data_IF_201868038439
#
_entry.id   IF_201868038439
#
_cell.length_a   1.000
_cell.length_b   1.000
_cell.length_c   1.000
_cell.angle_alpha   90.00
_cell.angle_beta   90.00
_cell.angle_gamma   90.00
#
_symmetry.space_group_name_H-M   'P 1'
#
loop_
_entity.id
_entity.type
_entity.pdbx_description
1 polymer ?
#
# COMPACT_ATOMS: atom_id res chain seq x y z
N UNK A 1 26.97 -47.00 56.98
CA UNK A 1 28.33 -47.62 57.50
C UNK A 1 28.38 -48.38 56.15
N UNK A 2 29.53 -48.20 55.60
CA UNK A 2 29.97 -48.65 54.69
C UNK A 2 29.30 -49.32 52.98
N UNK A 3 30.18 -48.85 52.44
CA UNK A 3 31.01 -48.72 51.51
C UNK A 3 31.34 -48.68 50.02
N UNK A 4 31.76 -47.32 49.07
CA UNK A 4 32.92 -47.16 48.83
C UNK A 4 33.27 -48.64 47.60
N UNK A 5 33.87 -48.21 46.26
CA UNK A 5 35.19 -48.38 46.01
C UNK A 5 34.83 -47.81 44.48
N UNK A 6 35.68 -46.83 44.05
CA UNK A 6 36.85 -46.68 42.79
C UNK A 6 36.39 -47.21 41.19
N UNK A 7 36.89 -46.89 40.01
CA UNK A 7 37.71 -45.86 39.72
C UNK A 7 37.81 -45.67 37.97
N UNK A 8 38.18 -45.05 37.55
CA UNK A 8 39.18 -44.11 37.31
C UNK A 8 39.66 -44.90 36.08
N UNK A 9 39.79 -44.22 35.17
CA UNK A 9 40.17 -44.34 33.35
C UNK A 9 40.48 -42.86 33.02
N UNK A 10 41.69 -42.15 33.59
CA UNK A 10 42.60 -41.27 32.54
C UNK A 10 43.42 -41.53 31.35
N UNK A 11 43.12 -41.17 30.38
CA UNK A 11 44.65 -41.71 29.51
C UNK A 11 44.48 -40.40 28.42
N UNK A 12 45.75 -39.45 28.61
CA UNK A 12 46.11 -38.74 27.19
C UNK A 12 46.75 -39.87 26.04
N UNK A 13 46.89 -39.50 24.99
CA UNK A 13 47.77 -39.60 24.44
C UNK A 13 47.49 -39.93 22.46
N UNK A 14 47.77 -39.27 21.57
CA UNK A 14 49.38 -38.69 21.46
C UNK A 14 48.71 -38.50 19.97
N UNK A 15 49.24 -36.55 19.52
CA UNK A 15 49.56 -36.14 17.99
C UNK A 15 50.07 -37.46 16.73
N UNK A 16 49.40 -37.44 15.68
CA UNK A 16 50.15 -37.71 14.49
C UNK A 16 49.95 -36.77 13.43
N UNK A 17 51.13 -35.93 13.40
CA UNK A 17 50.92 -34.82 12.15
C UNK A 17 51.26 -35.54 10.89
N UNK A 18 50.76 -35.48 9.80
CA UNK A 18 51.15 -35.75 8.55
C UNK A 18 50.71 -34.78 7.34
N UNK A 19 52.16 -34.34 7.06
CA UNK A 19 51.74 -33.08 6.09
C UNK A 19 52.20 -33.97 4.52
N UNK A 20 51.73 -33.30 3.71
CA UNK A 20 51.78 -33.27 2.44
C UNK A 20 50.79 -33.17 1.38
N UNK A 21 50.56 -32.39 0.75
CA UNK A 21 50.01 -32.64 -0.85
C UNK A 21 48.90 -31.76 -0.76
N UNK A 22 48.93 -30.17 -1.07
CA UNK A 22 47.83 -29.27 -1.96
C UNK A 22 47.47 -29.86 -3.08
N UNK A 23 46.24 -31.14 -3.62
CA UNK A 23 45.49 -31.80 -4.40
C UNK A 23 44.24 -30.58 -3.97
N UNK A 24 43.99 -29.51 -4.36
CA UNK A 24 42.59 -28.42 -4.27
C UNK A 24 41.64 -29.72 -5.17
N UNK A 25 40.56 -30.08 -4.55
CA UNK A 25 39.54 -30.42 -5.44
C UNK A 25 38.83 -29.28 -6.16
N UNK A 26 38.81 -28.85 -7.31
CA UNK A 26 37.58 -27.42 -7.42
C UNK A 26 36.27 -28.04 -6.99
N UNK A 27 35.99 -27.74 -6.01
CA UNK A 27 34.72 -28.00 -4.92
C UNK A 27 33.84 -26.25 -6.05
N UNK A 28 33.36 -26.86 -6.95
CA UNK A 28 32.45 -25.77 -8.06
C UNK A 28 31.15 -25.69 -6.50
N UNK A 29 30.89 -24.44 -5.75
CA UNK A 29 29.86 -23.71 -5.30
C UNK A 29 28.63 -24.39 -5.87
N UNK A 30 28.05 -24.99 -5.19
CA UNK A 30 26.44 -25.12 -5.49
C UNK A 30 25.76 -23.54 -5.94
N UNK A 31 25.58 -23.48 -7.26
CA UNK A 31 25.07 -22.42 -7.75
C UNK A 31 24.07 -22.29 -6.66
N UNK A 32 23.70 -21.01 -5.79
CA UNK A 32 22.78 -21.19 -4.85
C UNK A 32 20.95 -21.21 -6.15
N UNK A 33 20.44 -21.74 -5.91
CA UNK A 33 19.35 -21.79 -6.10
C UNK A 33 18.83 -20.46 -5.65
N UNK A 34 18.71 -18.81 -6.64
CA UNK A 34 17.87 -17.61 -5.75
C UNK A 34 17.02 -18.48 -5.09
N UNK A 35 16.54 -18.51 -4.05
CA UNK A 35 15.12 -18.33 -3.50
C UNK A 35 14.80 -17.71 -4.44
N UNK A 36 13.67 -17.79 -5.08
CA UNK A 36 12.71 -16.76 -5.44
C UNK A 36 12.10 -16.20 -4.19
N UNK A 37 12.04 -14.74 -4.14
CA UNK A 37 11.05 -14.09 -3.51
C UNK A 37 10.01 -14.57 -3.33
N UNK A 38 9.53 -14.93 -2.12
CA UNK A 38 8.51 -15.26 -1.90
C UNK A 38 7.18 -14.12 -2.13
N UNK A 39 6.63 -14.87 -3.31
CA UNK A 39 5.76 -13.77 -4.17
C UNK A 39 4.46 -13.58 -3.30
N UNK A 40 4.41 -13.47 -1.72
CA UNK A 40 3.72 -13.24 -0.87
C UNK A 40 3.51 -12.24 0.50
N UNK A 41 5.09 -11.23 0.51
CA UNK A 41 4.93 -10.58 1.84
C UNK A 41 4.58 -9.04 0.96
N UNK A 42 3.32 -9.29 0.67
CA UNK A 42 2.65 -7.98 -0.03
C UNK A 42 2.26 -7.54 1.02
N UNK A 43 2.15 -6.62 2.03
CA UNK A 43 1.22 -6.06 3.34
C UNK A 43 0.01 -5.84 2.56
N UNK A 44 -1.11 -6.35 2.95
CA UNK A 44 -2.78 -6.07 2.20
C UNK A 44 -2.58 -4.18 2.14
N UNK A 45 -2.53 -3.35 1.64
CA UNK A 45 -2.76 -1.99 0.97
C UNK A 45 -4.06 -1.54 0.62
N UNK A 46 -4.67 -0.79 0.67
CA UNK A 46 -5.84 0.12 0.00
C UNK A 46 -5.94 1.34 -0.11
N UNK A 47 -6.31 2.25 -0.84
CA UNK A 47 -6.29 3.71 -1.02
C UNK A 47 -7.62 4.20 -1.10
N UNK A 48 -8.24 4.76 0.10
CA UNK A 48 -9.23 5.06 0.50
C UNK A 48 -9.90 6.59 0.89
N UNK A 49 -10.44 7.19 -0.24
CA UNK A 49 -10.96 8.60 -0.42
C UNK A 49 -12.64 8.45 0.25
N UNK A 50 -12.48 9.56 0.77
CA UNK A 50 -13.39 10.04 1.97
C UNK A 50 -13.69 11.44 1.51
N UNK A 51 -15.04 11.87 1.31
CA UNK A 51 -15.73 13.12 0.73
C UNK A 51 -16.01 13.83 2.37
N UNK A 52 -15.20 14.86 2.53
CA UNK A 52 -15.12 15.83 3.51
C UNK A 52 -15.60 16.82 3.39
N UNK A 53 -16.87 17.44 3.84
CA UNK A 53 -17.79 18.28 3.80
C UNK A 53 -16.85 19.80 4.45
N UNK A 54 -16.72 20.35 3.18
CA UNK A 54 -15.96 22.00 3.00
C UNK A 54 -16.88 23.16 2.92
N UNK A 55 -16.84 24.21 3.76
CA UNK A 55 -17.42 25.35 3.11
C UNK A 55 -19.29 25.00 3.01
N UNK A 56 -19.56 26.00 2.75
CA UNK A 56 -21.12 25.90 2.32
C UNK A 56 -21.32 24.96 1.20
N UNK A 57 -21.33 23.81 1.52
CA UNK A 57 -21.64 22.48 0.92
C UNK A 57 -21.24 22.30 -0.26
N UNK A 58 -19.50 22.48 -0.29
CA UNK A 58 -18.96 21.62 -0.89
C UNK A 58 -18.09 20.56 -0.14
N UNK A 59 -17.24 19.09 -1.07
CA UNK A 59 -16.57 18.49 -0.47
C UNK A 59 -15.35 18.20 -0.91
N UNK A 60 -14.27 18.03 0.34
CA UNK A 60 -13.15 17.58 -0.22
C UNK A 60 -13.02 16.18 -0.25
N UNK A 61 -12.32 15.98 -1.42
CA UNK A 61 -12.01 14.48 -1.18
C UNK A 61 -10.58 14.24 -0.67
N UNK A 62 -10.65 13.47 0.43
CA UNK A 62 -9.31 13.02 1.26
C UNK A 62 -9.07 11.87 1.10
N UNK A 63 -8.17 11.26 0.65
CA UNK A 63 -7.36 10.30 0.60
C UNK A 63 -6.18 9.26 1.26
N UNK A 64 -6.62 8.32 2.20
CA UNK A 64 -6.31 7.80 3.30
C UNK A 64 -5.54 6.74 2.51
N UNK A 65 -4.12 6.53 2.76
CA UNK A 65 -3.38 4.88 2.40
C UNK A 65 -3.57 4.06 3.73
N UNK A 66 -4.01 2.82 3.79
CA UNK A 66 -4.28 2.12 5.12
C UNK A 66 -3.60 0.96 4.35
N UNK A 67 -2.77 0.45 5.40
CA UNK A 67 -1.74 -0.35 5.31
C UNK A 67 -2.13 -1.47 6.53
N UNK A 68 -2.41 -2.88 6.24
CA UNK A 68 -2.36 -3.78 7.35
C UNK A 68 -1.71 -4.49 7.82
N UNK A 69 -1.33 -4.79 8.90
CA UNK A 69 0.42 -5.15 8.95
C UNK A 69 -0.17 -6.73 9.44
N UNK A 70 0.71 -8.28 9.35
CA UNK A 70 0.40 -9.14 10.19
C UNK A 70 0.41 -9.32 11.71
N UNK A 71 -0.38 -9.89 12.25
CA UNK A 71 -0.26 -10.27 13.65
C UNK A 71 -0.73 -11.49 14.21
N UNK A 72 -0.01 -12.13 14.97
CA UNK A 72 -0.25 -13.23 15.68
C UNK A 72 -1.62 -13.38 16.58
N UNK A 73 -2.20 -12.32 16.39
CA UNK A 73 -3.47 -11.84 17.04
C UNK A 73 -4.96 -11.39 16.53
N UNK A 74 -5.83 -11.65 16.09
CA UNK A 74 -6.72 -11.14 15.33
C UNK A 74 -7.32 -9.86 16.06
N UNK A 75 -7.42 -9.89 17.40
CA UNK A 75 -7.45 -8.41 18.08
C UNK A 75 -6.56 -7.76 19.05
N UNK A 76 -5.23 -8.71 18.72
CA UNK A 76 -3.91 -7.42 19.27
C UNK A 76 -3.97 -6.51 19.60
N UNK A 77 -2.92 -5.65 19.72
CA UNK A 77 -2.05 -4.13 19.08
C UNK A 77 -2.16 -4.04 17.78
N UNK A 78 -3.31 -3.21 17.56
CA UNK A 78 -4.22 -2.43 16.31
C UNK A 78 -2.75 -2.34 14.92
N UNK A 79 -2.63 -3.52 13.99
CA UNK A 79 -1.50 -3.13 13.29
C UNK A 79 -1.68 -3.01 11.84
N UNK A 80 -2.33 -1.54 12.09
CA UNK A 80 -2.91 -0.77 11.19
C UNK A 80 -1.99 0.18 11.30
N UNK A 81 -1.46 1.03 9.90
CA UNK A 81 -0.67 1.75 9.71
C UNK A 81 -2.25 2.83 8.28
N UNK A 82 -1.91 4.24 9.10
CA UNK A 82 -2.97 5.47 7.51
C UNK A 82 -1.59 5.95 6.99
N UNK A 83 -1.20 6.72 5.84
CA UNK A 83 -0.25 6.89 5.48
C UNK A 83 1.40 6.65 5.73
N UNK A 84 1.17 5.30 6.33
CA UNK A 84 2.61 4.76 6.49
C UNK A 84 2.72 5.40 8.25
N UNK A 85 1.85 5.95 8.90
CA UNK A 85 1.71 6.09 10.43
C UNK A 85 1.72 4.96 10.93
N UNK A 86 1.86 4.81 12.32
CA UNK A 86 1.13 4.20 13.27
C UNK A 86 0.26 4.69 14.01
N UNK A 87 -1.01 3.82 14.27
CA UNK A 87 -1.98 4.99 15.01
C UNK A 87 -1.79 4.57 16.82
N UNK A 88 -1.69 5.69 17.27
CA UNK A 88 -1.65 5.42 19.09
C UNK A 88 -3.13 5.35 19.93
N UNK A 89 -3.31 4.43 20.57
CA UNK A 89 -4.83 3.86 20.97
C UNK A 89 -4.06 4.01 22.38
N UNK A 90 -5.39 4.03 23.71
CA UNK A 90 -5.05 3.84 24.81
C UNK A 90 -5.87 2.26 25.24
N UNK A 91 -5.87 1.96 26.16
CA UNK A 91 -5.83 0.33 26.48
C UNK A 91 -7.54 -0.07 26.49
N UNK A 92 -8.29 0.94 25.91
CA UNK A 92 -9.82 0.90 25.45
C UNK A 92 -9.79 0.78 23.82
N UNK A 93 -8.59 1.05 23.57
CA UNK A 93 -8.85 1.01 21.47
C UNK A 93 -8.60 2.37 20.98
N UNK A 94 -8.90 3.61 22.00
CA UNK A 94 -9.49 4.82 21.38
C UNK A 94 -7.89 5.40 21.60
N UNK A 95 -8.19 6.21 20.18
CA UNK A 95 -6.73 7.41 19.86
C UNK A 95 -7.46 8.52 19.61
N UNK A 96 -6.62 9.63 19.43
CA UNK A 96 -6.62 10.90 18.65
C UNK A 96 -5.44 11.31 18.24
N UNK A 97 -5.45 12.06 17.34
CA UNK A 97 -3.99 12.53 16.53
C UNK A 97 -4.10 13.19 15.46
N UNK A 98 -2.78 13.90 14.87
CA UNK A 98 -3.03 14.42 13.81
C UNK A 98 -2.15 13.63 12.16
N UNK A 99 -2.64 13.56 11.43
CA UNK A 99 -1.75 12.43 10.53
C UNK A 99 -1.84 13.61 9.40
N UNK A 100 -0.51 13.72 8.90
CA UNK A 100 -0.33 14.08 7.58
C UNK A 100 -0.24 13.45 6.27
N UNK A 101 -0.67 13.40 5.35
CA UNK A 101 -0.86 12.75 4.57
C UNK A 101 -0.11 13.20 3.14
N UNK A 102 -0.07 12.20 2.48
CA UNK A 102 0.81 12.44 1.09
C UNK A 102 1.42 13.63 0.28
N UNK A 103 0.12 14.62 0.58
CA UNK A 103 -0.32 16.03 -0.34
C UNK A 103 0.14 17.14 0.55
N UNK A 104 1.28 16.41 1.82
CA UNK A 104 1.11 17.64 3.15
C UNK A 104 0.46 18.14 3.73
N UNK A 105 -1.33 17.71 3.08
CA UNK A 105 -2.32 18.00 4.01
C UNK A 105 -2.52 17.63 5.51
N UNK A 106 -2.64 18.33 6.30
CA UNK A 106 -2.59 17.50 7.84
C UNK A 106 -3.69 17.57 8.22
N UNK A 107 -4.40 16.21 9.07
CA UNK A 107 -5.96 16.67 8.85
C UNK A 107 -5.67 15.49 11.19
N UNK A 108 -6.71 16.34 11.51
CA UNK A 108 -6.76 15.68 12.80
C UNK A 108 -8.10 14.81 13.45
N UNK A 109 -7.78 13.81 13.63
CA UNK A 109 -8.71 12.82 13.79
C UNK A 109 -8.40 12.39 15.01
N UNK A 110 -9.98 11.52 15.74
CA UNK A 110 -10.20 10.37 16.36
C UNK A 110 -11.08 8.96 16.15
N UNK A 111 -10.21 7.81 16.60
CA UNK A 111 -10.25 6.62 16.21
C UNK A 111 -10.61 5.58 17.43
N UNK A 112 -11.44 4.92 16.97
CA UNK A 112 -11.42 3.36 17.73
C UNK A 112 -11.57 2.08 17.49
N UNK A 113 -10.82 1.03 17.63
CA UNK A 113 -10.42 -0.42 17.80
C UNK A 113 -11.70 -1.07 18.27
N UNK A 114 -12.38 -1.83 17.68
CA UNK A 114 -13.32 -3.21 18.01
C UNK A 114 -13.16 -4.12 17.66
N UNK A 115 -12.96 -5.18 18.54
CA UNK A 115 -12.85 -6.76 18.39
C UNK A 115 -14.28 -6.87 17.53
N UNK A 116 -14.08 -7.98 16.72
CA UNK A 116 -15.92 -8.78 15.92
C UNK A 116 -15.30 -9.81 16.56
N UNK A 117 -16.37 -10.56 17.18
CA UNK A 117 -16.70 -12.15 17.51
C UNK A 117 -16.65 -12.00 18.94
N UNK A 118 -16.80 -13.69 19.47
CA UNK A 118 -17.01 -14.15 20.29
C UNK A 118 -15.70 -13.64 21.04
N UNK A 119 -15.79 -13.74 22.25
CA UNK A 119 -14.63 -13.14 23.28
C UNK A 119 -13.12 -14.05 23.31
N UNK A 120 -13.97 -15.89 23.12
CA UNK A 120 -12.61 -16.70 22.94
C UNK A 120 -12.64 -17.19 21.65
N UNK A 121 -13.06 -16.16 20.43
CA UNK A 121 -12.08 -16.47 19.27
C UNK A 121 -12.83 -15.80 18.34
N UNK A 122 -12.00 -14.17 18.63
CA UNK A 122 -12.13 -13.34 17.52
C UNK A 122 -11.93 -13.33 16.15
N UNK A 123 -13.17 -12.70 15.56
CA UNK A 123 -13.34 -12.80 13.73
C UNK A 123 -12.12 -12.20 12.92
N UNK A 124 -12.54 -10.97 12.94
CA UNK A 124 -11.85 -9.64 12.41
C UNK A 124 -12.21 -8.04 13.42
N UNK A 125 -11.24 -7.52 13.26
CA UNK A 125 -11.13 -6.16 13.85
C UNK A 125 -11.85 -5.14 12.95
N UNK A 126 -12.31 -4.38 13.97
CA UNK A 126 -13.00 -3.06 13.01
C UNK A 126 -12.18 -1.85 13.48
N UNK A 127 -12.08 -0.94 12.80
CA UNK A 127 -11.45 1.04 13.28
C UNK A 127 -12.24 1.36 12.56
N UNK A 128 -12.74 2.02 13.47
CA UNK A 128 -13.99 3.74 13.41
C UNK A 128 -12.71 4.96 13.27
N UNK A 129 -12.70 5.44 12.35
CA UNK A 129 -12.29 6.62 11.85
C UNK A 129 -12.74 7.86 11.71
N UNK A 130 -12.48 8.89 12.72
CA UNK A 130 -13.57 10.01 12.53
C UNK A 130 -12.58 11.33 12.23
N UNK A 131 -12.88 12.30 11.38
CA UNK A 131 -11.86 12.92 10.87
C UNK A 131 -12.75 14.22 11.39
N UNK A 132 -12.26 15.61 12.12
CA UNK A 132 -12.34 16.17 13.15
C UNK A 132 -11.70 17.70 12.30
N UNK A 133 -11.11 17.69 12.01
CA UNK A 133 -10.22 18.85 10.82
C UNK A 133 -9.65 18.56 10.05
N UNK A 134 -9.30 19.64 9.09
CA UNK A 134 -8.16 19.51 8.00
C UNK A 134 -7.64 20.99 8.08
N UNK A 135 -6.46 21.09 8.05
CA UNK A 135 -5.98 21.89 8.15
C UNK A 135 -6.23 23.25 9.36
N UNK A 136 -6.28 22.51 10.30
CA UNK A 136 -6.72 23.10 11.79
C UNK A 136 -8.17 23.38 11.60
N UNK A 137 -8.97 23.74 10.41
CA UNK A 137 -10.19 24.16 10.17
C UNK A 137 -11.50 23.07 10.43
N UNK A 138 -11.76 23.11 11.36
CA UNK A 138 -12.67 22.44 12.05
C UNK A 138 -14.05 21.59 10.82
N UNK A 139 -14.32 20.40 10.76
CA UNK A 139 -15.68 20.12 9.52
C UNK A 139 -16.92 21.08 10.13
N UNK A 140 -17.82 21.14 9.00
CA UNK A 140 -19.36 21.18 9.12
C UNK A 140 -20.25 20.41 9.62
N UNK A 141 -19.70 19.10 9.12
CA UNK A 141 -20.60 17.67 9.36
C UNK A 141 -19.26 16.68 9.57
N UNK A 142 -20.01 15.81 10.25
CA UNK A 142 -19.28 14.48 10.56
C UNK A 142 -18.61 13.79 9.24
N UNK A 143 -17.42 13.81 9.13
CA UNK A 143 -17.39 12.82 8.18
C UNK A 143 -16.31 11.44 8.97
N UNK A 144 -16.83 10.28 8.96
CA UNK A 144 -16.74 9.22 9.00
C UNK A 144 -16.21 7.99 8.39
N UNK A 145 -15.20 7.12 8.51
CA UNK A 145 -14.80 5.99 7.94
C UNK A 145 -14.62 4.71 8.72
N UNK A 146 -15.63 3.69 8.11
CA UNK A 146 -15.25 2.22 9.09
C UNK A 146 -14.31 1.47 8.08
N UNK A 147 -13.22 0.76 9.06
CA UNK A 147 -12.80 -0.41 8.10
C UNK A 147 -12.39 -1.69 9.28
N UNK A 148 -13.13 -2.56 8.36
CA UNK A 148 -13.41 -4.11 9.27
C UNK A 148 -11.58 -5.00 7.91
N UNK A 149 -11.11 -5.19 8.94
CA UNK A 149 -10.13 -6.19 8.49
C UNK A 149 -9.51 -7.31 9.33
N UNK A 150 -8.84 -8.29 8.93
CA UNK A 150 -8.29 -9.26 9.68
C UNK A 150 -6.66 -9.18 9.58
N UNK A 151 -6.17 -9.06 10.70
CA UNK A 151 -4.67 -8.77 11.20
C UNK A 151 -4.19 -10.21 10.87
N UNK A 152 -4.00 -11.59 11.28
CA UNK A 152 -3.66 -12.90 11.31
C UNK A 152 -3.67 -13.60 9.86
N UNK A 153 -2.83 -13.86 9.48
CA UNK A 153 -2.61 -14.18 8.17
C UNK A 153 -3.47 -15.73 7.56
N UNK A 154 -4.29 -15.59 5.82
CA UNK A 154 -3.92 -14.13 5.13
C UNK A 154 -4.40 -13.02 5.45
N UNK A 155 -3.96 -11.78 5.95
CA UNK A 155 -4.07 -10.61 6.32
C UNK A 155 -4.81 -9.83 5.39
N UNK A 156 -5.85 -9.54 5.58
CA UNK A 156 -7.20 -8.66 4.51
C UNK A 156 -7.81 -7.74 5.08
N UNK A 157 -8.28 -6.91 4.19
CA UNK A 157 -9.05 -5.98 4.71
C UNK A 157 -10.81 -6.43 3.95
N UNK A 158 -11.39 -6.30 4.59
CA UNK A 158 -12.59 -7.45 4.29
C UNK A 158 -13.60 -6.37 3.94
N UNK A 159 -14.11 -5.12 4.66
CA UNK A 159 -15.15 -4.20 4.34
C UNK A 159 -15.13 -2.81 4.46
N UNK A 160 -14.88 -2.01 3.70
CA UNK A 160 -15.19 -0.39 4.25
C UNK A 160 -16.39 0.46 3.91
N UNK A 161 -16.75 1.01 4.77
CA UNK A 161 -17.58 1.85 4.73
C UNK A 161 -17.33 3.53 4.98
N UNK A 162 -18.22 4.17 4.32
CA UNK A 162 -17.93 5.56 4.55
C UNK A 162 -16.87 6.09 3.37
N UNK A 163 -16.64 5.88 2.56
CA UNK A 163 -15.63 5.83 1.86
C UNK A 163 -16.64 5.93 0.40
N UNK A 164 -16.07 7.13 0.01
CA UNK A 164 -16.42 7.89 -1.63
C UNK A 164 -15.76 6.48 -3.02
N UNK A 165 -14.70 6.40 -2.90
CA UNK A 165 -13.85 5.49 -3.87
C UNK A 165 -12.78 4.55 -2.60
N UNK A 166 -12.67 3.65 -3.29
CA UNK A 166 -11.19 2.42 -2.59
C UNK A 166 -10.72 1.86 -3.83
N UNK A 167 -9.92 1.81 -3.90
CA UNK A 167 -8.55 0.90 -4.34
C UNK A 167 -8.14 0.24 -3.69
N UNK A 168 -8.23 -1.35 -3.35
CA UNK A 168 -6.98 -1.43 -3.29
C UNK A 168 -6.37 -2.79 -3.78
N UNK A 169 -4.81 -2.41 -3.32
CA UNK A 169 -3.62 -3.20 -4.12
C UNK A 169 -3.28 -4.48 -3.89
N UNK A 170 -4.51 -5.27 -2.73
CA UNK A 170 -4.55 -6.59 -2.44
C UNK A 170 -5.58 -7.04 -2.81
N UNK A 171 -5.58 -8.30 -3.13
CA UNK A 171 -6.57 -9.40 -3.63
C UNK A 171 -8.15 -8.99 -3.47
N UNK A 172 -9.10 -9.24 -5.13
CA UNK A 172 -10.42 -8.68 -4.45
C UNK A 172 -11.44 -9.00 -3.56
N UNK A 173 -11.96 -8.39 -3.25
CA UNK A 173 -12.68 -8.75 -2.26
C UNK A 173 -13.85 -9.32 -2.98
N UNK A 174 -14.56 -10.54 -1.84
CA UNK A 174 -15.63 -10.80 -2.52
C UNK A 174 -17.37 -10.87 -1.64
N UNK A 175 -17.76 -9.91 -2.80
CA UNK A 175 -19.00 -8.53 -2.39
C UNK A 175 -20.33 -9.74 -3.18
N UNK A 176 -20.70 -10.16 -2.38
CA UNK A 176 -22.32 -11.07 -2.23
C UNK A 176 -23.39 -10.16 -2.16
N UNK A 177 -23.94 -9.77 -3.26
CA UNK A 177 -24.70 -8.28 -3.16
C UNK A 177 -26.38 -9.25 -2.89
N UNK A 178 -26.45 -8.82 -1.81
CA UNK A 178 -28.41 -8.89 -1.45
C UNK A 178 -28.92 -7.39 -2.15
N UNK A 179 -29.82 -7.79 -3.14
CA UNK A 179 -31.34 -6.90 -3.84
C UNK A 179 -32.09 -7.43 -4.47
N UNK A 180 -33.13 -8.10 -4.22
CA UNK A 180 -34.32 -7.82 -5.01
C UNK A 180 -34.73 -6.70 -5.19
N UNK A 181 -34.99 -6.30 -6.69
CA UNK A 181 -36.40 -5.71 -7.00
C UNK A 181 -36.84 -6.19 -8.62
N UNK A 182 -37.70 -6.61 -9.21
CA UNK A 182 -38.40 -6.58 -10.47
C UNK A 182 -39.00 -5.08 -11.21
N UNK A 183 -38.37 -5.16 -12.80
CA UNK A 183 -39.49 -3.84 -13.20
C UNK A 183 -39.24 -5.07 -14.71
N UNK A 184 -40.03 -5.40 -15.05
CA UNK A 184 -40.04 -5.87 -16.27
C UNK A 184 -40.48 -4.37 -17.06
N UNK A 185 -39.87 -4.25 -18.21
CA UNK A 185 -40.64 -3.45 -19.50
C UNK A 185 -39.78 -3.75 -20.59
N UNK A 186 -40.65 -4.49 -21.38
CA UNK A 186 -40.53 -5.02 -22.72
C UNK A 186 -39.51 -3.93 -23.57
N UNK A 187 -38.64 -4.53 -23.88
CA UNK A 187 -37.99 -3.87 -25.51
C UNK A 187 -36.76 -4.82 -25.98
N UNK A 188 -37.62 -5.65 -27.08
CA UNK A 188 -36.98 -6.66 -28.25
C UNK A 188 -35.91 -6.13 -28.92
N UNK A 189 -35.11 -5.85 -28.58
CA UNK A 189 -33.33 -5.94 -28.67
C UNK A 189 -32.62 -6.60 -28.22
N UNK A 190 -31.77 -7.97 -29.09
CA UNK A 190 -31.10 -8.58 -28.30
C UNK A 190 -29.91 -7.86 -27.36
N UNK A 191 -29.97 -7.88 -26.29
CA UNK A 191 -28.95 -7.50 -25.38
C UNK A 191 -27.59 -8.47 -25.44
N UNK A 192 -26.54 -7.57 -25.07
CA UNK A 192 -25.04 -8.42 -24.97
C UNK A 192 -25.72 -9.10 -23.73
N UNK A 193 -24.81 -10.16 -23.79
CA UNK A 193 -25.56 -12.12 -22.65
C UNK A 193 -24.72 -11.51 -21.19
N UNK A 194 -23.42 -9.84 -21.51
CA UNK A 194 -23.21 -9.71 -20.03
C UNK A 194 -23.95 -9.09 -19.24
N UNK A 195 -25.51 -8.88 -19.64
CA UNK A 195 -26.33 -8.19 -18.49
C UNK A 195 -26.81 -8.93 -17.85
N UNK A 196 -26.50 -11.00 -17.63
CA UNK A 196 -27.18 -11.90 -17.14
C UNK A 196 -25.84 -12.61 -16.86
N UNK A 197 -25.56 -12.38 -15.22
CA UNK A 197 -24.38 -13.28 -14.76
C UNK A 197 -24.64 -14.36 -13.86
N UNK A 198 -26.24 -14.58 -14.52
CA UNK A 198 -26.78 -15.63 -13.47
C UNK A 198 -27.32 -17.07 -14.68
N UNK A 199 -26.32 -16.96 -16.30
CA UNK A 199 -26.55 -18.07 -16.93
C UNK A 199 -25.78 -19.04 -16.84
N UNK A 200 -26.62 -20.19 -16.21
CA UNK A 200 -26.27 -21.38 -15.79
C UNK A 200 -26.09 -22.07 -17.13
N UNK A 201 -24.24 -22.18 -17.60
CA UNK A 201 -23.59 -22.78 -19.02
C UNK A 201 -24.05 -24.32 -19.16
N UNK A 202 -24.78 -24.91 -19.76
CA UNK A 202 -24.80 -26.17 -19.38
C UNK A 202 -24.01 -27.03 -20.61
N UNK A 203 -22.57 -25.94 -21.10
CA UNK A 203 -21.75 -27.14 -21.82
C UNK A 203 -20.62 -26.33 -21.19
N UNK A 204 -19.20 -26.95 -20.47
CA UNK A 204 -18.10 -26.50 -20.28
C UNK A 204 -17.52 -26.32 -21.09
N UNK A 205 -17.49 -26.26 -22.28
CA UNK A 205 -16.66 -25.46 -24.03
C UNK A 205 -17.05 -24.09 -24.18
N UNK A 206 -18.24 -23.59 -23.44
CA UNK A 206 -19.27 -22.16 -23.32
C UNK A 206 -18.34 -21.17 -22.93
N UNK A 207 -18.44 -21.91 -21.67
CA UNK A 207 -17.78 -21.15 -19.98
C UNK A 207 -16.41 -20.72 -20.76
N UNK A 208 -15.46 -21.91 -20.52
CA UNK A 208 -13.99 -21.51 -21.26
C UNK A 208 -13.79 -20.64 -22.28
N UNK A 209 -14.43 -20.91 -23.69
CA UNK A 209 -14.51 -19.72 -24.57
C UNK A 209 -14.89 -18.34 -24.14
N UNK A 210 -15.91 -18.34 -23.24
CA UNK A 210 -16.27 -16.94 -22.46
C UNK A 210 -15.47 -16.23 -21.93
N UNK A 211 -14.93 -16.55 -21.10
CA UNK A 211 -13.90 -16.62 -20.72
C UNK A 211 -12.32 -16.03 -21.15
N UNK A 212 -11.89 -16.93 -22.09
CA UNK A 212 -11.54 -16.58 -22.96
C UNK A 212 -11.30 -15.39 -23.73
N UNK A 213 -12.28 -15.13 -24.13
CA UNK A 213 -12.37 -13.78 -24.47
C UNK A 213 -12.81 -12.37 -23.60
N UNK A 214 -13.39 -12.91 -21.96
CA UNK A 214 -12.69 -11.68 -21.15
C UNK A 214 -11.58 -11.59 -21.09
N UNK A 215 -10.60 -12.80 -20.69
CA UNK A 215 -9.34 -12.31 -20.75
C UNK A 215 -9.01 -11.47 -21.79
N UNK A 216 -9.28 -11.60 -23.40
CA UNK A 216 -8.73 -10.98 -24.31
C UNK A 216 -8.79 -9.48 -24.83
N UNK A 217 -10.61 -9.57 -24.33
CA UNK A 217 -11.28 -7.88 -23.86
C UNK A 217 -10.48 -7.15 -22.74
N UNK A 218 -9.74 -7.79 -21.83
CA UNK A 218 -8.95 -7.25 -20.42
C UNK A 218 -7.42 -6.77 -21.14
N UNK A 219 -7.05 -7.72 -21.88
CA UNK A 219 -5.54 -7.25 -22.83
C UNK A 219 -5.67 -6.57 -23.79
N UNK A 220 -6.62 -6.44 -24.55
CA UNK A 220 -6.78 -4.87 -24.97
C UNK A 220 -7.03 -3.91 -24.26
N UNK A 221 -7.47 -3.65 -22.86
CA UNK A 221 -7.58 -2.57 -22.17
C UNK A 221 -6.22 -2.06 -21.17
N UNK A 222 -5.71 -2.91 -21.39
CA UNK A 222 -4.30 -3.01 -20.60
C UNK A 222 -3.39 -2.22 -21.61
N UNK A 223 -3.58 -3.05 -23.18
CA UNK A 223 -2.24 -2.28 -23.75
C UNK A 223 -2.81 -0.84 -24.15
N UNK A 224 -4.11 -0.74 -24.31
CA UNK A 224 -5.19 0.88 -24.03
C UNK A 224 -4.17 2.09 -23.26
N UNK A 225 -3.93 1.28 -22.05
CA UNK A 225 -3.63 2.48 -20.74
C UNK A 225 -1.98 2.27 -20.81
N UNK A 226 -1.80 1.42 -21.10
CA UNK A 226 0.57 1.51 -21.45
C UNK A 226 0.81 2.53 -22.15
N UNK A 227 -0.26 2.63 -23.77
CA UNK A 227 -0.15 3.60 -24.60
C UNK A 227 -0.35 4.81 -24.01
N UNK A 228 -1.49 4.86 -23.35
CA UNK A 228 -1.76 6.34 -22.63
C UNK A 228 -0.39 6.93 -21.63
N UNK A 229 -0.01 5.94 -20.85
CA UNK A 229 0.70 5.96 -19.55
C UNK A 229 2.20 6.80 -20.55
N UNK A 230 2.49 6.12 -21.58
CA UNK A 230 3.75 6.24 -22.42
C UNK A 230 3.84 7.85 -23.06
N UNK A 231 2.68 7.82 -23.56
CA UNK A 231 2.19 9.38 -24.04
C UNK A 231 2.18 10.49 -22.95
N UNK A 232 1.52 10.17 -22.13
CA UNK A 232 1.88 11.32 -20.62
C UNK A 232 2.92 11.20 -20.80
N UNK A 233 4.03 10.21 -20.26
CA UNK A 233 5.60 10.22 -20.22
C UNK A 233 6.29 10.50 -20.63
N UNK A 234 6.44 10.76 -22.31
CA UNK A 234 7.11 11.32 -23.64
C UNK A 234 6.23 12.75 -23.57
N UNK A 235 5.24 12.95 -23.10
CA UNK A 235 5.05 14.62 -22.77
C UNK A 235 5.14 15.21 -21.55
N UNK A 236 5.71 14.58 -20.77
CA UNK A 236 6.41 15.52 -19.39
C UNK A 236 7.40 15.26 -19.99
N UNK A 237 8.07 14.36 -20.40
CA UNK A 237 9.89 14.38 -20.59
C UNK A 237 9.91 15.77 -21.40
N UNK A 238 9.12 15.85 -22.45
CA UNK A 238 8.89 16.88 -23.90
C UNK A 238 8.95 18.34 -22.83
N UNK A 239 7.83 18.67 -21.97
CA UNK A 239 7.76 19.51 -20.77
C UNK A 239 9.54 19.75 -20.21
N UNK A 240 10.06 19.04 -19.80
CA UNK A 240 10.56 18.77 -18.72
C UNK A 240 12.09 19.71 -19.60
N UNK A 241 12.31 19.02 -20.97
CA UNK A 241 13.70 19.36 -21.23
C UNK A 241 13.61 21.27 -22.15
N UNK A 242 11.91 21.30 -22.06
CA UNK A 242 12.08 22.41 -22.49
C UNK A 242 12.28 23.49 -21.19
N UNK A 243 11.87 22.90 -20.05
CA UNK A 243 12.03 24.06 -18.99
C UNK A 243 14.01 24.00 -18.42
N UNK A 244 14.12 23.24 -18.71
CA UNK A 244 15.94 23.07 -18.92
C UNK A 244 16.51 23.72 -20.20
N UNK A 245 16.34 24.52 -20.39
CA UNK A 245 17.22 25.29 -21.53
C UNK A 245 18.71 25.79 -20.11
N UNK A 246 20.04 25.45 -20.94
CA UNK A 246 20.75 25.84 -19.66
C UNK A 246 20.83 27.85 -20.17
N UNK A 247 20.66 28.28 -18.97
CA UNK A 247 21.29 29.51 -18.68
C UNK A 247 22.36 29.88 -19.37
N UNK A 248 22.82 30.86 -20.55
CA UNK A 248 24.04 31.09 -21.11
C UNK A 248 24.68 31.83 -19.94
N UNK A 249 26.47 31.45 -20.05
CA UNK A 249 27.14 32.36 -18.89
C UNK A 249 26.79 33.68 -19.39
N UNK A 250 26.33 34.16 -18.55
CA UNK A 250 26.07 35.93 -18.76
C UNK A 250 28.15 36.31 -18.80
N UNK A 251 28.60 36.68 -19.81
CA UNK A 251 29.49 37.94 -20.08
C UNK A 251 29.58 38.33 -18.96
N UNK A 252 30.91 37.86 -17.94
CA UNK A 252 31.58 39.14 -17.30
C UNK A 252 31.70 40.61 -17.98
N UNK A 253 30.99 41.41 -18.15
CA UNK A 253 31.13 42.67 -18.15
C UNK A 253 32.05 43.00 -16.70
N UNK A 254 33.10 42.98 -16.59
CA UNK A 254 33.89 44.03 -15.53
C UNK A 254 33.03 45.36 -15.40
N UNK A 255 33.34 45.68 -13.78
CA UNK A 255 32.86 46.72 -13.40
C UNK A 255 34.56 47.50 -13.00
N UNK A 256 34.95 47.86 -13.79
CA UNK A 256 36.11 49.03 -13.99
C UNK A 256 35.87 49.91 -12.06
N UNK A 257 36.99 49.47 -11.45
CA UNK A 257 37.17 50.02 -10.38
C UNK A 257 38.56 49.48 -10.25
N UNK A 258 39.50 50.79 -9.80
CA UNK A 258 39.22 52.10 -9.41
C UNK A 258 40.96 52.47 -10.10
N UNK A 259 40.93 54.05 -10.50
CA UNK A 259 42.62 54.36 -9.85
C UNK A 259 42.07 56.22 -10.24
N UNK A 260 42.00 56.43 -9.02
CA UNK A 260 41.63 57.95 -7.99
C UNK A 260 42.87 59.10 -8.94
N UNK A 261 42.21 59.85 -8.96
CA UNK A 261 43.16 61.63 -8.29
C UNK A 261 42.27 62.79 -8.97
N UNK A 262 42.11 63.49 -7.89
CA UNK A 262 41.85 65.05 -8.10
C UNK A 262 41.81 65.41 -9.39
N UNK A 263 41.00 66.78 -9.54
CA UNK A 263 40.66 68.10 -8.74
C UNK A 263 39.29 68.84 -9.39
N UNK A 264 38.77 69.09 -8.09
CA UNK A 264 37.59 70.47 -8.28
C UNK A 264 38.55 71.77 -8.61
N UNK A 265 37.97 73.12 -9.25
CA UNK A 265 38.04 74.32 -9.07
C UNK A 265 37.91 74.87 -10.78
N UNK A 266 36.95 75.33 -10.75
CA UNK A 266 36.16 76.67 -10.84
C UNK A 266 37.30 77.93 -11.15
N UNK A 267 36.99 78.16 -12.16
CA UNK A 267 36.86 79.76 -12.43
C UNK A 267 37.31 79.71 -14.21
#
# INVERSE_FOLDING_TARGET
>A
MYSVVKGTAMMLSQALSLVIGPSSPLLLPPCAMGTLPSALDVTPSAFITVNVPWGMGGFYPLTLQVEVEESDDVCGPASIKLNGQTLNYNAKGYGVGSLQLDDDTIISADWDFRCIGPEDSPSAQSMRFNIKAVEDVGLTEEASLTIVFRSTAPVRILEVEGAAHMWSLSLPFNKKNTSTVNRITSDNSPRPIWEYPDRDFQDPEEELQVELMEIDALHEKVLQLEKLATERQASISKKLSKSCRPVPPSSLAEPSSATWFRSYLRS
#
